data_IF_554657250890
#
_entry.id   IF_554657250890
#
_cell.length_a   1.000
_cell.length_b   1.000
_cell.length_c   1.000
_cell.angle_alpha   90.00
_cell.angle_beta   90.00
_cell.angle_gamma   90.00
#
_symmetry.space_group_name_H-M   'P 1'
#
loop_
_entity.id
_entity.type
_entity.pdbx_description
1 polymer ?
#
# COMPACT_ATOMS: atom_id res chain seq x y z
N UNK A 1 11.51 14.26 -16.66
CA UNK A 1 12.51 12.92 -16.08
C UNK A 1 11.25 12.99 -14.57
N UNK A 2 11.18 11.09 -15.24
CA UNK A 2 9.93 10.76 -14.29
C UNK A 2 10.83 9.91 -13.45
N UNK A 3 10.50 9.86 -12.02
CA UNK A 3 11.20 9.34 -10.69
C UNK A 3 10.01 8.60 -10.61
N UNK A 4 10.30 6.82 -10.47
CA UNK A 4 10.00 6.05 -10.09
C UNK A 4 10.17 4.99 -9.02
N UNK A 5 9.19 4.74 -7.93
CA UNK A 5 9.53 3.83 -6.51
C UNK A 5 8.52 3.37 -6.24
N UNK A 6 8.94 1.65 -5.97
CA UNK A 6 8.40 0.63 -5.19
C UNK A 6 8.51 1.15 -3.58
N UNK A 7 7.79 1.24 -2.78
CA UNK A 7 7.14 0.68 -1.63
C UNK A 7 6.58 -0.13 -1.00
N UNK A 8 6.97 -1.25 -0.23
CA UNK A 8 6.89 -2.37 0.30
C UNK A 8 6.06 -1.36 1.85
N UNK A 9 4.98 -1.81 1.90
CA UNK A 9 3.92 -1.03 2.72
C UNK A 9 3.51 -2.53 3.76
N UNK A 10 3.38 -2.92 5.07
CA UNK A 10 2.08 -3.52 5.74
C UNK A 10 0.87 -3.11 5.95
N UNK A 11 0.30 -4.31 4.82
CA UNK A 11 -0.93 -4.32 4.48
C UNK A 11 -2.00 -4.40 5.54
N UNK A 12 -3.14 -3.53 5.34
CA UNK A 12 -4.49 -3.05 6.60
C UNK A 12 -5.26 -4.52 6.59
N UNK A 13 -5.51 -5.53 7.58
CA UNK A 13 -5.97 -6.31 7.35
C UNK A 13 -8.00 -5.95 7.29
N UNK A 14 -8.42 -6.86 6.46
CA UNK A 14 -9.91 -6.62 6.08
C UNK A 14 -10.78 -6.65 7.50
N UNK A 15 -11.76 -5.56 7.42
CA UNK A 15 -12.25 -5.33 8.46
C UNK A 15 -11.68 -4.05 8.97
N UNK A 16 -10.44 -3.59 8.92
CA UNK A 16 -9.73 -2.80 9.49
C UNK A 16 -9.02 -3.14 11.10
N UNK A 17 -7.91 -2.43 11.41
CA UNK A 17 -7.17 -3.00 12.81
C UNK A 17 -7.50 -2.23 14.19
N UNK A 18 -6.56 -1.85 14.87
CA UNK A 18 -6.89 -1.33 16.20
C UNK A 18 -7.72 0.13 16.15
N UNK A 19 -7.16 0.86 15.05
CA UNK A 19 -7.90 1.96 14.97
C UNK A 19 -9.36 2.11 14.50
N UNK A 20 -9.82 1.11 13.87
CA UNK A 20 -11.19 1.14 13.52
C UNK A 20 -11.65 0.72 15.09
N UNK A 21 -11.44 -0.53 16.02
CA UNK A 21 -12.02 -1.34 16.96
C UNK A 21 -11.51 -0.88 18.02
N UNK A 22 -10.77 -0.10 18.41
CA UNK A 22 -10.05 0.05 19.50
C UNK A 22 -9.16 -0.74 19.68
N UNK A 23 -7.44 -0.05 20.73
CA UNK A 23 -6.31 -1.00 21.12
C UNK A 23 -6.89 -1.74 21.89
N UNK A 24 -7.53 -2.55 23.11
CA UNK A 24 -8.05 -3.51 23.77
C UNK A 24 -8.97 -4.22 22.96
N UNK A 25 -9.75 -3.97 22.30
CA UNK A 25 -11.37 -4.99 22.15
C UNK A 25 -10.70 -6.40 21.37
N UNK A 26 -11.59 -7.21 21.32
CA UNK A 26 -10.84 -8.74 21.03
C UNK A 26 -10.92 -8.39 19.19
N UNK A 27 -11.70 -7.38 18.78
CA UNK A 27 -11.63 -7.28 17.04
C UNK A 27 -10.08 -6.56 16.93
N UNK A 28 -9.73 -5.56 17.50
CA UNK A 28 -8.54 -4.94 17.36
C UNK A 28 -7.24 -5.85 18.15
N UNK A 29 -7.65 -6.95 19.03
CA UNK A 29 -6.26 -7.89 19.25
C UNK A 29 -6.00 -9.06 17.77
N UNK A 30 -7.16 -9.35 17.55
CA UNK A 30 -7.05 -10.59 16.39
C UNK A 30 -6.70 -9.61 15.43
N UNK A 31 -7.33 -8.28 15.12
CA UNK A 31 -6.46 -7.71 13.31
C UNK A 31 -5.03 -7.77 13.60
N UNK A 32 -4.83 -7.86 14.88
CA UNK A 32 -2.87 -7.33 15.16
C UNK A 32 -2.56 -9.02 15.04
N UNK A 33 -3.02 -10.04 15.53
CA UNK A 33 -2.80 -11.37 15.38
C UNK A 33 -2.91 -11.86 13.72
N UNK A 34 -3.94 -11.23 13.07
CA UNK A 34 -3.97 -11.29 11.54
C UNK A 34 -2.76 -11.32 10.87
N UNK A 35 -1.66 -11.87 10.41
CA UNK A 35 -0.48 -11.28 9.55
C UNK A 35 -1.63 -11.13 8.19
N UNK A 36 -1.89 -10.15 8.17
CA UNK A 36 -2.27 -9.36 6.23
C UNK A 36 -1.43 -9.43 5.58
N UNK A 37 0.24 -9.36 5.77
CA UNK A 37 1.01 -9.68 4.83
C UNK A 37 1.61 -8.05 4.21
N UNK A 38 2.14 -7.61 3.28
CA UNK A 38 2.21 -6.24 2.80
C UNK A 38 1.60 -6.41 1.17
N UNK A 39 1.90 -4.75 0.97
CA UNK A 39 1.46 -4.45 -0.77
C UNK A 39 2.34 -3.86 -0.90
N UNK A 40 2.81 -3.52 -2.29
CA UNK A 40 3.84 -2.71 -2.75
C UNK A 40 3.16 -1.62 -4.04
N UNK A 41 3.45 -0.56 -2.94
CA UNK A 41 2.89 0.67 -4.15
C UNK A 41 4.24 1.38 -5.01
N UNK A 42 3.13 0.72 -6.39
CA UNK A 42 4.08 1.64 -7.26
C UNK A 42 4.06 3.29 -7.77
N UNK A 43 4.89 3.77 -7.45
CA UNK A 43 4.65 5.04 -7.87
C UNK A 43 5.30 6.32 -8.60
N UNK A 44 4.80 6.76 -9.86
CA UNK A 44 5.53 7.66 -10.54
C UNK A 44 5.31 8.81 -10.91
N UNK A 45 6.48 9.97 -11.02
CA UNK A 45 6.18 11.05 -10.86
C UNK A 45 6.82 11.92 -11.96
N UNK A 46 6.23 12.28 -12.86
CA UNK A 46 6.65 13.28 -13.75
C UNK A 46 6.97 14.89 -13.76
N UNK A 47 8.15 15.21 -13.64
CA UNK A 47 8.97 16.64 -12.78
C UNK A 47 8.51 17.41 -14.22
N UNK A 48 8.10 16.97 -15.17
CA UNK A 48 7.72 18.12 -16.33
C UNK A 48 6.26 19.01 -16.54
N UNK A 49 5.25 17.76 -16.07
CA UNK A 49 3.63 17.72 -16.06
C UNK A 49 3.42 18.16 -15.26
N UNK A 50 4.00 17.33 -13.91
CA UNK A 50 3.73 17.40 -12.61
C UNK A 50 2.56 16.37 -12.11
N UNK A 51 2.50 15.49 -13.13
CA UNK A 51 2.01 14.52 -12.81
C UNK A 51 2.41 13.44 -11.84
N UNK A 52 1.41 12.59 -11.21
CA UNK A 52 1.44 11.44 -9.87
C UNK A 52 0.51 10.37 -10.21
N UNK A 53 1.21 9.01 -10.33
CA UNK A 53 0.34 7.97 -10.21
C UNK A 53 1.26 6.96 -9.16
N UNK A 54 0.11 6.21 -8.24
CA UNK A 54 0.56 5.36 -7.90
C UNK A 54 -0.57 4.12 -7.56
N UNK A 55 -0.07 2.92 -7.72
CA UNK A 55 -1.10 1.82 -7.83
C UNK A 55 -0.65 0.54 -6.26
N UNK A 56 -1.17 0.04 -5.96
CA UNK A 56 -1.61 -1.27 -5.02
C UNK A 56 -1.26 -2.57 -5.65
N UNK A 57 -0.04 -2.62 -5.76
CA UNK A 57 0.08 -4.17 -6.63
C UNK A 57 0.39 -5.64 -5.25
N UNK A 58 0.26 -6.55 -5.81
CA UNK A 58 0.72 -8.12 -4.86
C UNK A 58 2.30 -8.10 -4.54
N UNK A 59 3.42 -7.92 -5.92
CA UNK A 59 4.45 -8.28 -5.58
C UNK A 59 5.09 -6.79 -6.24
N UNK A 60 6.65 -7.28 -5.77
CA UNK A 60 7.72 -5.88 -6.75
C UNK A 60 8.09 -5.67 -8.47
N UNK A 61 7.33 -6.97 -9.13
CA UNK A 61 7.61 -7.39 -9.99
C UNK A 61 6.62 -6.94 -10.94
N UNK A 62 5.79 -6.33 -10.54
CA UNK A 62 4.56 -5.73 -11.62
C UNK A 62 4.82 -4.87 -12.64
N UNK A 63 4.59 -5.86 -14.32
CA UNK A 63 4.78 -4.65 -14.98
C UNK A 63 4.09 -3.53 -14.68
N UNK A 64 4.72 -2.51 -14.71
CA UNK A 64 3.85 -1.42 -13.76
C UNK A 64 3.82 -0.73 -15.35
N UNK A 65 2.54 -0.26 -16.12
CA UNK A 65 2.20 -0.02 -17.34
C UNK A 65 2.14 1.67 -16.91
N UNK A 66 2.94 2.22 -16.99
CA UNK A 66 2.42 3.52 -16.98
C UNK A 66 2.32 4.12 -18.32
N UNK A 67 1.10 4.45 -18.63
CA UNK A 67 1.01 5.13 -20.29
C UNK A 67 1.13 6.79 -19.68
N UNK A 68 2.24 7.42 -19.85
CA UNK A 68 1.69 8.58 -19.74
C UNK A 68 1.83 9.62 -21.44
#
# INVERSE_FOLDING_TARGET
>A
MVHVAIKKVGRIPDGGGWRVHGKNSAQGRASRAARAGYVYLHSAVDGYSRLTYTEALTDEKGLVKITV
#
